data_IF_175836351285
#
_entry.id   IF_175836351285
#
_cell.length_a   1.000
_cell.length_b   1.000
_cell.length_c   1.000
_cell.angle_alpha   90.00
_cell.angle_beta   90.00
_cell.angle_gamma   90.00
#
_symmetry.space_group_name_H-M   'P 1'
#
loop_
_entity.id
_entity.type
_entity.pdbx_description
1 polymer ?
#
# COMPACT_ATOMS: atom_id res chain seq x y z
N UNK A 1 19.03 -6.26 4.39
CA UNK A 1 18.96 -4.72 4.07
C UNK A 1 17.67 -4.17 5.61
N UNK A 2 18.05 -3.20 5.93
CA UNK A 2 17.44 -2.36 7.07
C UNK A 2 16.68 -1.90 6.54
N UNK A 3 15.20 -1.16 7.67
CA UNK A 3 13.77 -0.58 6.67
C UNK A 3 14.24 0.70 6.13
N UNK A 4 15.41 1.44 6.45
CA UNK A 4 15.72 2.48 5.35
C UNK A 4 16.60 2.54 4.32
N UNK A 5 17.12 1.32 4.12
CA UNK A 5 17.76 0.65 2.93
C UNK A 5 16.92 0.76 2.01
N UNK A 6 15.80 -0.28 2.57
CA UNK A 6 14.60 -0.67 1.64
C UNK A 6 13.38 0.48 1.44
N UNK A 7 13.48 1.41 2.20
CA UNK A 7 12.63 2.48 1.84
C UNK A 7 13.12 3.57 0.90
N UNK A 8 14.52 3.38 0.84
CA UNK A 8 15.57 3.81 -0.17
C UNK A 8 15.72 3.48 -1.84
N UNK A 9 15.64 1.85 -1.85
CA UNK A 9 15.65 1.18 -3.27
C UNK A 9 14.23 1.53 -3.78
N UNK A 10 13.25 1.16 -2.73
CA UNK A 10 12.39 1.62 -3.14
C UNK A 10 11.67 2.97 -3.91
N UNK A 11 12.22 3.73 -2.85
CA UNK A 11 12.01 5.23 -3.44
C UNK A 11 12.65 5.50 -5.20
N UNK A 12 13.75 5.55 -5.30
CA UNK A 12 14.41 4.73 -6.22
C UNK A 12 13.98 4.57 -7.27
N UNK A 13 13.54 3.12 -7.43
CA UNK A 13 12.95 2.37 -8.07
C UNK A 13 11.84 3.21 -8.41
N UNK A 14 10.90 3.32 -7.58
CA UNK A 14 9.40 4.57 -8.32
C UNK A 14 9.73 5.78 -8.96
N UNK A 15 10.94 6.27 -8.35
CA UNK A 15 11.00 7.46 -9.08
C UNK A 15 11.03 7.95 -10.93
N UNK A 16 11.45 6.69 -11.36
CA UNK A 16 11.35 6.88 -12.97
C UNK A 16 9.85 5.72 -13.08
N UNK A 17 9.00 4.99 -12.32
CA UNK A 17 8.17 4.92 -12.57
C UNK A 17 6.48 5.64 -13.30
N UNK A 18 5.84 5.18 -14.02
CA UNK A 18 4.92 5.68 -14.62
C UNK A 18 4.75 6.55 -13.95
N UNK A 19 3.64 7.75 -15.09
CA UNK A 19 3.57 9.00 -14.76
C UNK A 19 1.91 9.62 -14.55
N UNK A 20 1.16 8.03 -14.07
CA UNK A 20 0.23 8.48 -13.84
C UNK A 20 0.42 7.84 -12.01
N UNK A 21 1.43 7.78 -11.46
CA UNK A 21 1.83 7.58 -10.19
C UNK A 21 1.75 8.84 -8.84
N UNK A 22 0.54 8.75 -8.05
CA UNK A 22 0.69 10.19 -7.47
C UNK A 22 1.65 10.16 -6.21
N UNK A 23 1.24 8.77 -5.41
CA UNK A 23 2.07 8.60 -4.33
C UNK A 23 2.52 7.10 -4.60
N UNK A 24 3.29 6.62 -3.65
CA UNK A 24 3.52 5.70 -2.87
C UNK A 24 3.73 5.41 -1.42
N UNK A 25 3.33 4.14 -0.55
CA UNK A 25 3.64 3.73 0.54
C UNK A 25 4.26 2.48 1.16
N UNK A 26 4.87 2.85 1.93
CA UNK A 26 5.62 1.36 2.53
C UNK A 26 4.80 1.01 3.56
N UNK A 27 4.00 -0.84 3.25
CA UNK A 27 3.16 -1.31 4.73
C UNK A 27 3.90 -2.23 5.08
N UNK A 28 2.77 -3.16 5.69
CA UNK A 28 2.81 -4.13 6.51
C UNK A 28 4.06 -4.04 7.55
N UNK A 29 4.54 -5.39 7.69
CA UNK A 29 5.93 -5.73 8.82
C UNK A 29 7.16 -4.97 8.68
N UNK A 30 7.31 -4.86 6.66
CA UNK A 30 9.11 -3.83 7.40
C UNK A 30 8.36 -2.03 7.75
N UNK A 31 7.22 -2.27 7.61
CA UNK A 31 7.11 -0.68 7.72
C UNK A 31 6.68 -0.61 9.57
N UNK A 32 6.46 -1.54 10.05
CA UNK A 32 6.24 -1.84 11.78
C UNK A 32 7.35 -2.23 12.39
N UNK A 33 8.17 -2.73 11.31
CA UNK A 33 9.90 -2.85 12.51
C UNK A 33 9.59 -4.49 12.78
N UNK A 34 8.72 -5.44 12.24
CA UNK A 34 8.54 -6.69 12.73
C UNK A 34 8.73 -7.83 11.76
N UNK A 35 9.04 -7.00 10.83
CA UNK A 35 9.50 -8.47 9.60
C UNK A 35 10.46 -9.46 10.22
N UNK A 36 10.63 -10.30 9.34
CA UNK A 36 11.96 -11.42 9.34
C UNK A 36 12.91 -11.12 7.92
N UNK A 37 13.78 -11.98 8.08
CA UNK A 37 14.42 -12.15 6.60
C UNK A 37 13.44 -12.51 5.41
N UNK A 38 12.52 -12.97 5.71
CA UNK A 38 11.24 -13.78 4.85
C UNK A 38 10.02 -13.34 4.91
N UNK A 39 10.06 -12.06 5.27
CA UNK A 39 8.97 -11.37 5.70
C UNK A 39 9.01 -10.51 3.66
N UNK A 40 7.61 -10.67 2.97
CA UNK A 40 7.49 -9.74 1.84
C UNK A 40 7.28 -8.27 2.30
N UNK A 41 7.89 -7.78 1.10
CA UNK A 41 7.80 -6.10 1.11
C UNK A 41 6.74 -5.53 0.98
N UNK A 42 5.74 -4.85 1.35
CA UNK A 42 4.63 -4.52 0.84
C UNK A 42 4.49 -3.05 0.37
N UNK A 43 4.45 -3.10 -0.56
CA UNK A 43 4.05 -1.30 -1.49
C UNK A 43 2.71 -1.23 -1.87
N UNK A 44 2.05 -0.09 -1.35
CA UNK A 44 0.88 0.42 -1.82
C UNK A 44 1.00 1.90 -2.78
N UNK A 45 0.06 1.65 -4.11
CA UNK A 45 0.90 2.67 -5.48
C UNK A 45 -0.64 3.38 -5.21
N UNK A 46 -0.98 4.72 -5.21
CA UNK A 46 -1.98 5.51 -5.83
C UNK A 46 -1.62 6.17 -6.83
N UNK A 47 -2.55 5.68 -7.86
CA UNK A 47 -2.48 6.13 -9.41
C UNK A 47 -3.37 7.27 -9.65
N UNK A 48 -3.26 8.05 -10.74
CA UNK A 48 -4.10 9.24 -10.47
C UNK A 48 -5.61 8.91 -11.41
N UNK A 49 -5.80 7.84 -12.04
CA UNK A 49 -6.69 7.55 -12.50
C UNK A 49 -6.99 6.21 -12.40
N UNK A 50 -8.49 5.86 -11.52
CA UNK A 50 -8.87 4.50 -11.29
C UNK A 50 -8.18 3.41 -12.20
N UNK A 51 -7.59 2.30 -12.31
CA UNK A 51 -7.18 1.42 -12.72
C UNK A 51 -8.69 0.58 -13.82
N UNK A 52 -8.24 0.28 -15.25
CA UNK A 52 -8.56 -0.45 -16.31
C UNK A 52 -7.57 -1.92 -16.31
N UNK A 53 -8.27 -2.44 -16.74
CA UNK A 53 -7.73 -3.33 -16.79
C UNK A 53 -6.34 -3.81 -17.34
N UNK A 54 -5.50 -2.78 -18.02
CA UNK A 54 -3.73 -2.66 -17.75
C UNK A 54 -3.02 -2.62 -16.43
N UNK A 55 -3.79 -2.37 -15.57
CA UNK A 55 -3.33 -1.99 -14.36
C UNK A 55 -2.51 -3.64 -13.93
N UNK A 56 -3.16 -4.64 -13.97
CA UNK A 56 -2.57 -5.84 -13.80
C UNK A 56 -1.39 -6.00 -14.54
N UNK A 57 -0.84 -5.75 -15.61
CA UNK A 57 0.73 -5.91 -16.05
C UNK A 57 1.61 -4.78 -14.88
N UNK A 58 0.79 -3.14 -15.50
CA UNK A 58 1.63 -2.05 -14.36
C UNK A 58 2.26 -2.98 -13.39
N UNK A 59 0.37 -3.45 -12.37
CA UNK A 59 1.73 -3.85 -10.98
C UNK A 59 2.62 -4.98 -11.41
N UNK A 60 2.24 -6.30 -12.21
CA UNK A 60 3.75 -7.61 -12.29
C UNK A 60 4.32 -6.40 -12.85
N UNK A 61 4.76 -5.68 -13.67
CA UNK A 61 6.10 -5.04 -14.05
C UNK A 61 6.96 -4.32 -12.85
N UNK A 62 6.16 -3.49 -11.64
CA UNK A 62 6.50 -2.50 -10.51
C UNK A 62 7.28 -4.50 -9.56
N UNK A 63 6.40 -5.10 -9.18
CA UNK A 63 7.02 -6.72 -8.55
C UNK A 63 7.86 -7.07 -9.25
N UNK A 64 7.99 -7.25 -10.28
CA UNK A 64 9.17 -7.74 -10.83
C UNK A 64 10.48 -6.73 -10.35
N UNK A 65 10.36 -5.29 -11.11
CA UNK A 65 11.36 -4.26 -10.89
C UNK A 65 11.61 -4.20 -9.23
N UNK A 66 11.27 -3.77 -8.33
CA UNK A 66 11.14 -4.01 -7.03
C UNK A 66 12.00 -5.01 -6.60
N UNK A 67 11.19 -6.61 -6.97
CA UNK A 67 12.04 -7.70 -6.42
C UNK A 67 13.37 -8.08 -6.80
N UNK A 68 13.84 -7.32 -8.09
CA UNK A 68 15.29 -7.74 -8.40
C UNK A 68 15.93 -6.61 -8.02
N UNK A 69 15.77 -5.28 -7.42
CA UNK A 69 16.37 -4.31 -6.74
C UNK A 69 17.05 -5.01 -5.61
N UNK A 70 15.34 -5.02 -4.42
CA UNK A 70 15.47 -5.58 -3.35
C UNK A 70 16.14 -7.09 -3.06
N UNK A 71 15.97 -7.91 -4.05
CA UNK A 71 16.65 -9.20 -3.39
C UNK A 71 15.13 -9.87 -2.69
N UNK A 72 14.29 -9.22 -2.43
CA UNK A 72 13.63 -9.88 -1.71
C UNK A 72 12.14 -10.27 -2.53
N UNK A 73 10.85 -10.86 -2.57
CA UNK A 73 9.71 -10.81 -2.29
C UNK A 73 9.00 -9.54 -2.27
N UNK A 74 8.01 -9.11 -3.31
CA UNK A 74 7.67 -7.57 -3.10
C UNK A 74 6.39 -7.88 -3.48
N UNK A 75 5.42 -7.37 -2.93
CA UNK A 75 4.04 -7.19 -3.01
C UNK A 75 3.52 -5.38 -3.49
N UNK A 76 3.25 -5.50 -4.36
CA UNK A 76 2.49 -4.69 -4.94
C UNK A 76 1.14 -4.19 -5.06
N UNK A 77 0.45 -3.76 -4.30
CA UNK A 77 -1.03 -3.05 -4.19
C UNK A 77 -1.24 -1.96 -4.63
N UNK A 78 -1.98 -1.61 -5.59
CA UNK A 78 -3.11 -0.69 -5.81
C UNK A 78 -4.36 -0.43 -5.35
N UNK A 79 -3.71 1.09 -4.47
CA UNK A 79 -4.64 1.57 -3.75
C UNK A 79 -6.23 2.03 -3.77
N UNK A 80 -6.18 2.31 -5.17
CA UNK A 80 -7.55 3.35 -5.99
C UNK A 80 -8.44 2.41 -5.66
N UNK A 81 -8.63 1.04 -5.80
CA UNK A 81 -9.65 -0.10 -5.65
C UNK A 81 -9.09 -0.92 -4.76
N UNK A 82 -8.44 -0.91 -3.57
CA UNK A 82 -7.97 -1.83 -2.56
C UNK A 82 -9.35 -1.23 -1.00
N UNK A 83 -9.77 -2.58 -0.72
CA UNK A 83 -11.11 -2.26 0.54
C UNK A 83 -10.49 -1.55 1.61
N UNK A 84 -11.34 -1.18 2.24
CA UNK A 84 -11.14 -0.20 3.50
C UNK A 84 -10.31 -0.12 4.31
N UNK A 85 -10.78 -1.82 4.54
CA UNK A 85 -10.07 -1.88 5.43
C UNK A 85 -8.29 -2.45 5.44
N UNK A 86 -8.06 -2.37 4.65
CA UNK A 86 -6.74 -2.53 3.97
C UNK A 86 -6.29 -1.02 3.82
N UNK A 87 -6.85 -0.66 3.29
CA UNK A 87 -6.62 1.35 3.22
C UNK A 87 -6.18 1.95 4.86
N UNK A 88 -6.99 1.27 5.52
CA UNK A 88 -7.14 1.69 7.04
C UNK A 88 -5.73 1.28 7.55
N UNK A 89 -5.25 0.10 7.25
CA UNK A 89 -3.79 -0.30 7.65
C UNK A 89 -2.64 0.18 6.81
N UNK A 90 -2.80 0.85 5.69
CA UNK A 90 -1.72 1.02 4.87
C UNK A 90 -1.93 2.75 5.23
N UNK A 91 -2.57 3.33 6.19
CA UNK A 91 -2.34 5.14 6.08
C UNK A 91 -2.17 4.54 8.01
N UNK A 92 -2.41 3.74 8.56
CA UNK A 92 -2.61 3.99 10.16
C UNK A 92 -1.08 3.60 10.29
N UNK A 93 -0.13 2.71 9.62
CA UNK A 93 1.08 2.21 9.84
C UNK A 93 2.20 2.31 8.71
N UNK A 94 1.62 2.72 7.66
CA UNK A 94 2.55 2.49 6.56
C UNK A 94 3.29 4.17 6.45
N UNK A 95 4.41 4.07 5.71
CA UNK A 95 5.12 5.09 5.31
C UNK A 95 4.89 5.72 3.90
N UNK A 96 4.46 7.12 3.78
CA UNK A 96 4.88 7.70 2.48
C UNK A 96 6.14 7.54 2.44
N UNK A 97 6.32 7.39 1.03
CA UNK A 97 7.51 7.28 0.49
C UNK A 97 8.18 8.15 -0.97
N UNK A 98 6.93 8.37 -1.84
CA UNK A 98 6.50 9.16 -2.78
C UNK A 98 5.20 9.97 -3.24
N UNK A 99 5.73 11.10 -3.33
CA UNK A 99 4.43 11.77 -3.27
C UNK A 99 4.68 13.20 -4.59
N UNK A 100 3.69 12.68 -5.58
CA UNK A 100 4.04 13.76 -6.66
C UNK A 100 2.94 14.76 -6.81
N UNK A 101 1.69 14.56 -6.10
CA UNK A 101 0.57 15.29 -6.30
C UNK A 101 0.16 14.95 -4.74
N UNK A 102 0.51 16.39 -3.91
CA UNK A 102 -0.49 16.34 -2.57
C UNK A 102 -1.95 16.29 -2.39
N UNK A 103 -2.04 17.33 -3.37
CA UNK A 103 -3.38 17.77 -2.97
C UNK A 103 -4.52 16.61 -3.37
N UNK A 104 -3.97 15.57 -4.80
CA UNK A 104 -4.56 14.47 -4.76
C UNK A 104 -4.27 13.43 -3.80
N UNK A 105 -3.21 13.22 -3.32
CA UNK A 105 -2.74 12.58 -2.08
C UNK A 105 -3.98 12.57 -0.74
N UNK A 106 -4.42 13.27 -0.53
CA UNK A 106 -4.95 13.71 0.87
C UNK A 106 -6.59 13.92 0.14
N UNK A 107 -6.76 13.93 -0.69
CA UNK A 107 -8.17 13.77 -1.20
C UNK A 107 -8.42 12.05 -1.44
N UNK A 108 -7.44 11.44 -1.41
CA UNK A 108 -7.39 10.29 -1.35
C UNK A 108 -7.89 9.62 0.04
N UNK A 109 -6.93 10.29 0.97
CA UNK A 109 -6.39 9.82 2.17
C UNK A 109 -7.68 10.16 2.79
N UNK A 110 -8.67 11.08 2.97
CA UNK A 110 -9.37 11.58 3.38
C UNK A 110 -10.93 10.90 3.49
N UNK A 111 -11.05 10.37 2.07
CA UNK A 111 -11.64 9.34 1.13
C UNK A 111 -11.78 8.13 2.17
N UNK A 112 -10.66 7.51 2.30
CA UNK A 112 -10.22 6.44 2.80
C UNK A 112 -10.54 6.35 4.28
N UNK A 113 -10.72 7.34 4.89
CA UNK A 113 -10.75 6.99 6.62
C UNK A 113 -12.50 7.05 6.71
N UNK A 114 -13.42 8.30 5.94
CA UNK A 114 -14.42 8.30 6.09
C UNK A 114 -14.97 7.11 5.59
N UNK A 115 -14.42 6.08 5.01
CA UNK A 115 -14.95 4.87 3.88
C UNK A 115 -15.19 3.88 5.59
N UNK A 116 -13.44 3.60 5.73
CA UNK A 116 -13.38 3.11 6.81
C UNK A 116 -14.26 3.49 8.18
N UNK A 117 -14.53 4.67 8.52
CA UNK A 117 -15.71 5.00 9.38
C UNK A 117 -16.68 4.55 9.38
N UNK A 118 -17.49 4.74 8.29
CA UNK A 118 -18.73 4.54 7.80
C UNK A 118 -18.75 2.73 7.86
N UNK A 119 -17.76 1.68 7.79
CA UNK A 119 -17.87 0.73 7.87
C UNK A 119 -17.33 -0.17 8.92
N UNK A 120 -17.13 0.72 10.05
CA UNK A 120 -16.43 0.59 11.38
C UNK A 120 -17.69 -0.73 12.19
N UNK A 121 -18.82 0.24 11.88
CA UNK A 121 -19.93 -0.56 13.23
C UNK A 121 -20.10 -2.18 12.69
N UNK A 122 -19.99 -2.12 10.99
CA UNK A 122 -20.39 -3.00 10.15
C UNK A 122 -19.04 -4.25 10.81
N UNK A 123 -18.15 -3.51 10.59
CA UNK A 123 -16.78 -4.63 10.90
C UNK A 123 -17.05 -4.90 12.79
N UNK A 124 -17.14 -4.37 13.45
CA UNK A 124 -17.11 -4.52 15.19
C UNK A 124 -18.59 -5.49 15.16
N UNK A 125 -19.46 -5.30 14.55
CA UNK A 125 -20.62 -6.76 15.09
C UNK A 125 -20.24 -7.97 14.22
N UNK A 126 -19.15 -8.33 13.09
CA UNK A 126 -18.86 -8.94 12.45
C UNK A 126 -17.75 -10.09 13.01
N UNK A 127 -16.68 -9.07 13.73
CA UNK A 127 -15.70 -9.23 14.81
C UNK A 127 -16.34 -9.99 16.11
N UNK A 128 -17.51 -9.25 16.74
CA UNK A 128 -18.07 -10.11 17.69
C UNK A 128 -19.30 -11.33 17.32
N UNK A 129 -19.45 -11.54 16.44
CA UNK A 129 -19.90 -12.87 15.94
C UNK A 129 -19.23 -13.75 15.77
N UNK A 130 -17.78 -13.71 15.21
CA UNK A 130 -16.71 -14.49 15.41
C UNK A 130 -16.27 -14.91 16.50
N UNK A 131 -16.33 -14.23 17.36
CA UNK A 131 -15.70 -14.59 18.58
C UNK A 131 -16.94 -15.31 19.27
N UNK A 132 -17.91 -15.05 19.24
CA UNK A 132 -19.08 -15.34 20.18
C UNK A 132 -19.23 -17.31 19.49
N UNK A 133 -18.72 -17.83 18.30
CA UNK A 133 -19.09 -19.04 17.96
C UNK A 133 -17.28 -19.44 18.25
N UNK A 134 -16.38 -18.99 18.37
CA UNK A 134 -15.18 -19.47 18.98
C UNK A 134 -15.05 -19.92 20.06
#
# INVERSE_FOLDING_TARGET
MNRRQIEQSVTEELASADDRLVAAYLFGSVARGTDSSNSDIDVGILLRTAPSGELNDLRFELDGHLERALGRRTQVVILNNAPPDLLHRVLRDGRLLVERDRAARIRFEVRARNEYFDLLPILKRYRRREAARA
#
